data_IF_382175943136
#
_entry.id   IF_382175943136
#
_cell.length_a   1.000
_cell.length_b   1.000
_cell.length_c   1.000
_cell.angle_alpha   90.00
_cell.angle_beta   90.00
_cell.angle_gamma   90.00
#
_symmetry.space_group_name_H-M   'P 1'
#
loop_
_entity.id
_entity.type
_entity.pdbx_description
1 polymer ?
#
# COMPACT_ATOMS: atom_id res chain seq x y z
N UNK A 1 -48.21 -18.56 17.43
CA UNK A 1 -49.41 -18.73 16.79
C UNK A 1 -49.10 -17.45 15.58
N UNK A 2 -48.82 -18.90 14.58
CA UNK A 2 -49.00 -19.28 13.02
C UNK A 2 -47.83 -18.26 11.96
N UNK A 3 -46.69 -19.25 11.44
CA UNK A 3 -47.17 -19.78 10.34
C UNK A 3 -47.65 -19.29 9.01
N UNK A 4 -46.37 -19.25 7.65
CA UNK A 4 -46.66 -19.75 6.77
C UNK A 4 -45.70 -19.90 5.84
N UNK A 5 -44.96 -21.04 5.21
CA UNK A 5 -44.06 -21.20 4.31
C UNK A 5 -44.81 -20.63 2.99
N UNK A 6 -44.09 -20.57 2.07
CA UNK A 6 -44.03 -20.57 0.25
C UNK A 6 -43.26 -20.76 -0.40
N UNK A 7 -43.05 -21.84 -0.60
CA UNK A 7 -42.01 -22.63 -1.36
C UNK A 7 -42.57 -22.76 -3.11
N UNK A 8 -41.87 -22.13 -4.03
CA UNK A 8 -42.17 -22.13 -5.17
C UNK A 8 -41.45 -22.44 -6.11
N UNK A 9 -41.03 -23.71 -6.34
CA UNK A 9 -40.53 -24.57 -7.36
C UNK A 9 -41.21 -24.08 -8.90
N UNK A 10 -40.38 -23.86 -9.65
CA UNK A 10 -40.27 -24.13 -11.26
C UNK A 10 -38.99 -24.42 -12.01
N UNK A 11 -39.14 -25.96 -12.33
CA UNK A 11 -38.31 -26.41 -12.96
C UNK A 11 -38.14 -26.21 -14.60
N UNK A 12 -36.68 -26.43 -15.13
CA UNK A 12 -37.12 -26.83 -16.57
C UNK A 12 -37.25 -26.57 -17.75
N UNK A 13 -35.87 -26.28 -19.02
CA UNK A 13 -36.05 -26.92 -20.01
C UNK A 13 -34.66 -26.51 -20.60
N UNK A 14 -34.31 -27.55 -21.17
CA UNK A 14 -33.09 -28.44 -22.08
C UNK A 14 -33.58 -27.91 -23.70
N UNK A 15 -32.79 -27.25 -24.46
CA UNK A 15 -32.41 -27.48 -25.68
C UNK A 15 -31.24 -27.38 -26.19
N UNK A 16 -30.66 -28.35 -26.25
CA UNK A 16 -29.69 -29.37 -27.42
C UNK A 16 -30.22 -28.90 -28.89
N UNK A 17 -28.99 -28.12 -29.42
CA UNK A 17 -29.10 -28.78 -31.01
C UNK A 17 -27.48 -28.40 -31.35
N UNK A 18 -27.22 -29.12 -32.01
CA UNK A 18 -25.97 -29.66 -32.73
C UNK A 18 -26.24 -29.41 -34.37
N UNK A 19 -24.86 -29.30 -34.62
CA UNK A 19 -24.89 -29.75 -36.19
C UNK A 19 -24.02 -28.86 -37.10
N UNK A 20 -22.85 -28.44 -37.62
CA UNK A 20 -22.67 -28.08 -38.96
C UNK A 20 -21.16 -28.33 -39.68
N UNK A 21 -20.66 -29.30 -39.34
CA UNK A 21 -18.96 -29.37 -40.26
C UNK A 21 -19.35 -29.04 -41.80
N UNK A 22 -18.47 -28.00 -41.71
CA UNK A 22 -18.33 -28.15 -43.74
C UNK A 22 -16.73 -27.62 -43.89
N UNK A 23 -15.85 -28.92 -44.25
CA UNK A 23 -14.77 -28.77 -44.77
C UNK A 23 -14.71 -27.95 -46.12
N UNK A 24 -13.66 -27.81 -47.07
CA UNK A 24 -13.21 -27.65 -47.90
C UNK A 24 -12.27 -26.93 -48.36
N UNK A 25 -11.14 -26.59 -49.84
CA UNK A 25 -9.72 -27.05 -49.76
C UNK A 25 -9.19 -26.16 -50.00
N UNK A 26 -7.94 -26.60 -50.01
CA UNK A 26 -6.74 -26.00 -50.26
C UNK A 26 -6.45 -24.93 -51.83
N UNK A 27 -5.92 -23.25 -51.96
CA UNK A 27 -5.36 -23.33 -53.45
C UNK A 27 -4.13 -22.99 -52.18
N UNK A 28 -3.21 -23.80 -53.22
CA UNK A 28 -1.59 -23.38 -53.23
C UNK A 28 -1.45 -22.03 -54.12
N UNK A 29 -0.89 -20.74 -53.81
CA UNK A 29 0.03 -20.29 -54.37
C UNK A 29 1.03 -19.53 -53.67
N UNK A 30 2.35 -20.21 -54.38
CA UNK A 30 3.62 -19.81 -54.31
C UNK A 30 3.72 -17.99 -54.69
N UNK A 31 4.32 -17.40 -53.84
CA UNK A 31 5.27 -16.17 -54.78
C UNK A 31 6.25 -15.44 -53.40
N UNK A 32 7.44 -15.68 -53.15
CA UNK A 32 8.34 -14.89 -53.08
C UNK A 32 8.38 -13.87 -52.12
N UNK A 33 9.61 -14.44 -51.20
CA UNK A 33 10.02 -13.90 -50.13
C UNK A 33 10.62 -12.58 -50.09
N UNK A 34 10.25 -11.47 -49.76
CA UNK A 34 11.40 -10.30 -49.39
C UNK A 34 12.63 -10.67 -48.68
N UNK A 35 13.67 -10.32 -48.55
CA UNK A 35 14.95 -9.94 -47.83
C UNK A 35 14.97 -9.52 -46.68
N UNK A 36 15.60 -10.36 -46.04
CA UNK A 36 15.44 -10.19 -44.39
C UNK A 36 16.52 -9.06 -44.21
N UNK A 37 15.89 -7.31 -43.85
CA UNK A 37 16.80 -6.54 -43.31
C UNK A 37 17.28 -6.96 -41.73
N UNK A 38 18.31 -7.61 -41.43
CA UNK A 38 18.08 -7.21 -39.95
C UNK A 38 18.71 -5.84 -39.47
N UNK A 39 17.29 -5.75 -38.65
CA UNK A 39 17.47 -4.97 -37.53
C UNK A 39 18.54 -5.25 -36.50
N UNK A 40 19.61 -3.87 -36.00
CA UNK A 40 20.53 -4.53 -34.96
C UNK A 40 19.28 -4.29 -33.82
N UNK A 41 20.37 -6.22 -33.04
CA UNK A 41 19.32 -6.28 -31.93
C UNK A 41 19.71 -4.90 -31.30
N UNK A 42 18.58 -4.24 -30.36
CA UNK A 42 19.09 -3.54 -29.19
C UNK A 42 19.04 -3.96 -27.97
N UNK A 43 20.24 -3.99 -27.60
CA UNK A 43 20.59 -4.32 -25.91
C UNK A 43 19.89 -3.88 -25.05
N UNK A 44 19.39 -4.85 -24.15
CA UNK A 44 18.57 -4.28 -23.12
C UNK A 44 19.18 -3.63 -22.27
N UNK A 45 19.01 -2.23 -22.49
CA UNK A 45 19.13 -1.03 -21.66
C UNK A 45 19.11 -1.42 -20.12
N UNK A 46 20.09 -1.23 -19.65
CA UNK A 46 20.01 -1.66 -17.97
C UNK A 46 19.21 -0.29 -17.10
N UNK A 47 17.85 -0.41 -17.09
CA UNK A 47 16.66 0.74 -16.42
C UNK A 47 17.77 0.96 -15.21
N UNK A 48 18.47 1.85 -15.42
CA UNK A 48 19.17 1.95 -13.60
C UNK A 48 18.15 2.57 -12.69
N UNK A 49 17.72 1.68 -11.82
CA UNK A 49 16.81 1.76 -10.88
C UNK A 49 17.00 3.28 -10.19
N UNK A 50 17.08 4.49 -10.27
CA UNK A 50 17.26 5.58 -9.73
C UNK A 50 16.53 6.08 -8.49
N UNK A 51 17.13 5.23 -7.44
CA UNK A 51 16.53 5.40 -6.14
C UNK A 51 16.36 6.95 -5.92
N UNK A 52 15.38 7.56 -5.64
CA UNK A 52 15.64 9.69 -5.36
C UNK A 52 16.96 9.17 -3.76
N UNK A 53 17.97 10.04 -4.04
CA UNK A 53 18.54 10.42 -3.79
C UNK A 53 18.24 10.93 -2.02
N UNK A 54 18.07 10.10 -0.82
CA UNK A 54 17.63 10.64 0.57
C UNK A 54 18.13 12.09 0.69
N UNK A 55 17.17 13.23 0.61
CA UNK A 55 17.78 14.35 1.33
C UNK A 55 18.38 14.64 2.66
N UNK A 56 19.41 15.35 2.64
CA UNK A 56 20.08 15.53 3.90
C UNK A 56 19.08 15.35 5.63
N UNK A 57 17.86 16.16 5.15
CA UNK A 57 16.95 16.11 6.33
C UNK A 57 16.47 14.69 6.63
N UNK A 58 16.71 14.35 5.79
CA UNK A 58 15.76 12.72 5.52
C UNK A 58 16.97 11.52 6.30
N UNK A 59 18.12 12.26 6.13
CA UNK A 59 19.57 11.39 6.83
C UNK A 59 19.20 10.38 8.16
N UNK A 60 20.23 9.24 8.20
CA UNK A 60 20.32 8.60 9.64
C UNK A 60 19.80 10.04 10.80
N UNK A 61 19.03 9.60 11.78
CA UNK A 61 19.16 10.46 12.61
C UNK A 61 20.85 10.48 13.75
N UNK A 62 21.20 12.09 14.00
CA UNK A 62 22.49 11.92 14.73
C UNK A 62 22.26 10.95 15.82
N UNK A 63 23.75 10.68 16.49
CA UNK A 63 23.61 9.92 17.48
C UNK A 63 22.62 8.43 17.69
N UNK A 64 22.11 8.73 16.12
CA UNK A 64 21.24 7.21 16.60
C UNK A 64 21.98 6.21 15.40
N UNK A 65 21.66 4.76 15.37
CA UNK A 65 21.91 3.22 14.43
C UNK A 65 20.51 2.73 13.77
N UNK A 66 20.90 2.68 12.63
CA UNK A 66 19.36 1.66 12.01
C UNK A 66 19.43 0.14 12.90
N UNK A 67 18.55 -0.08 13.83
CA UNK A 67 18.28 -1.74 14.05
C UNK A 67 17.18 -2.31 13.47
N UNK A 68 16.79 -2.07 12.70
CA UNK A 68 15.73 -2.71 12.25
C UNK A 68 15.37 -2.18 10.42
N UNK A 69 14.87 -2.75 10.00
CA UNK A 69 14.62 -2.52 8.31
C UNK A 69 13.30 -3.42 7.60
N UNK A 70 12.28 -2.85 7.91
CA UNK A 70 10.95 -3.72 7.28
C UNK A 70 10.08 -3.38 5.97
N UNK A 71 9.75 -4.02 5.52
CA UNK A 71 8.76 -3.65 4.24
C UNK A 71 7.41 -3.55 4.82
N UNK A 72 6.21 -2.66 4.47
CA UNK A 72 4.95 -2.48 4.73
C UNK A 72 4.52 -2.66 3.61
N UNK A 73 2.95 -3.35 3.23
CA UNK A 73 2.30 -3.53 2.68
C UNK A 73 0.59 -3.87 3.44
N UNK A 74 -0.13 -2.40 2.89
CA UNK A 74 -1.37 -2.64 3.42
C UNK A 74 -2.07 -1.18 2.95
N UNK A 75 -2.88 -0.67 3.47
CA UNK A 75 -3.57 0.22 3.17
C UNK A 75 -3.80 1.57 4.37
N UNK A 76 -4.17 3.00 3.94
CA UNK A 76 -4.52 3.71 4.00
C UNK A 76 -5.81 4.16 4.28
N UNK A 77 -6.19 4.46 5.57
CA UNK A 77 -7.97 3.97 5.63
C UNK A 77 -8.29 5.90 6.34
N UNK A 78 -9.34 6.08 4.78
CA UNK A 78 -9.65 7.53 5.47
C UNK A 78 -10.81 7.63 5.76
N UNK A 79 -11.34 8.44 6.24
CA UNK A 79 -12.84 8.99 6.46
C UNK A 79 -13.53 10.37 5.92
N UNK A 80 -14.26 10.37 5.27
CA UNK A 80 -14.86 12.02 4.26
C UNK A 80 -15.44 12.67 5.33
N UNK A 81 -15.18 13.41 5.45
CA UNK A 81 -15.75 14.31 6.51
C UNK A 81 -15.70 16.05 6.03
N UNK A 82 -16.74 16.85 7.00
CA UNK A 82 -16.08 18.24 6.80
C UNK A 82 -14.90 18.47 6.80
N UNK A 83 -13.96 19.64 6.16
CA UNK A 83 -12.77 20.25 6.43
C UNK A 83 -12.56 20.93 8.04
N UNK A 84 -11.75 20.85 8.58
CA UNK A 84 -11.63 21.50 9.94
C UNK A 84 -12.17 23.57 9.66
N UNK A 85 -11.72 23.79 8.52
CA UNK A 85 -11.12 25.19 8.36
C UNK A 85 -12.44 25.80 7.66
N UNK A 86 -13.45 25.27 6.88
CA UNK A 86 -14.69 24.79 6.10
C UNK A 86 -15.86 24.02 5.95
N UNK A 87 -16.49 23.88 6.95
CA UNK A 87 -17.24 22.80 7.29
C UNK A 87 -18.50 22.83 5.85
N UNK A 88 -18.50 23.51 5.07
CA UNK A 88 -19.34 23.49 4.30
C UNK A 88 -18.27 22.63 2.75
N UNK A 89 -17.28 22.22 2.80
CA UNK A 89 -16.61 21.99 2.26
C UNK A 89 -15.97 20.48 2.93
N UNK A 90 -15.77 19.62 2.12
CA UNK A 90 -15.05 17.66 2.36
C UNK A 90 -14.13 17.36 1.72
N UNK A 91 -13.96 16.66 2.88
CA UNK A 91 -12.35 16.09 2.00
C UNK A 91 -12.30 14.38 3.37
N UNK A 92 -11.75 13.92 2.11
CA UNK A 92 -10.62 12.81 2.96
C UNK A 92 -9.93 12.93 3.96
N UNK A 93 -10.05 12.64 5.16
CA UNK A 93 -8.83 12.93 6.31
C UNK A 93 -8.93 11.75 7.13
N UNK A 94 -7.58 11.08 6.84
CA UNK A 94 -6.58 9.88 6.99
C UNK A 94 -7.38 9.94 8.30
N UNK A 95 -7.73 8.80 8.63
CA UNK A 95 -7.97 7.64 10.04
C UNK A 95 -6.86 7.27 10.54
N UNK A 96 -5.95 5.91 10.07
CA UNK A 96 -5.26 5.20 10.56
C UNK A 96 -4.63 4.55 9.25
N UNK A 97 -3.60 4.29 9.17
CA UNK A 97 -2.71 2.78 8.51
C UNK A 97 -3.43 1.27 8.77
N UNK A 98 -3.18 0.39 7.97
CA UNK A 98 -3.39 -0.95 8.63
C UNK A 98 -2.32 -1.72 7.49
N UNK A 99 -1.23 -2.11 7.92
CA UNK A 99 -0.47 -3.07 7.17
C UNK A 99 0.63 -3.95 8.05
N UNK A 100 0.90 -4.86 7.26
CA UNK A 100 1.73 -6.19 7.92
C UNK A 100 3.29 -5.61 7.32
N UNK A 101 4.18 -5.87 8.56
CA UNK A 101 5.78 -5.90 8.57
C UNK A 101 6.42 -7.12 7.93
N UNK A 102 7.29 -6.61 6.87
CA UNK A 102 7.80 -8.33 6.49
C UNK A 102 9.02 -7.68 6.64
N UNK A 103 10.40 -8.37 7.05
CA UNK A 103 11.76 -8.94 6.79
C UNK A 103 12.07 -8.63 5.58
N UNK A 104 13.51 -8.73 5.26
CA UNK A 104 14.06 -9.10 3.83
C UNK A 104 13.40 -10.05 2.95
N UNK A 105 13.49 -11.40 3.51
CA UNK A 105 13.34 -12.84 3.15
C UNK A 105 11.73 -12.79 3.25
N UNK A 106 10.97 -11.86 3.53
CA UNK A 106 9.29 -12.10 3.50
C UNK A 106 8.81 -12.66 4.54
N UNK A 107 8.95 -13.05 5.38
CA UNK A 107 8.36 -12.97 6.38
C UNK A 107 7.94 -12.22 6.99
N UNK A 108 6.40 -12.41 7.43
CA UNK A 108 5.79 -11.62 8.68
C UNK A 108 6.67 -11.29 10.09
N UNK A 109 7.07 -9.67 10.39
CA UNK A 109 7.51 -9.88 11.49
C UNK A 109 6.78 -8.63 12.60
N UNK A 110 5.82 -8.17 12.18
CA UNK A 110 4.50 -7.31 12.94
C UNK A 110 3.41 -6.84 11.89
N UNK A 111 2.73 -5.69 12.68
CA UNK A 111 1.97 -4.61 11.88
C UNK A 111 2.21 -3.17 12.04
N UNK A 112 1.78 -2.66 11.49
CA UNK A 112 1.32 -1.33 11.55
C UNK A 112 -0.26 -0.41 11.83
N UNK A 113 -0.49 -0.04 12.60
CA UNK A 113 -1.65 0.60 12.51
C UNK A 113 -1.80 1.91 13.14
N UNK A 114 -3.08 2.38 13.55
CA UNK A 114 -3.27 3.72 13.74
C UNK A 114 -3.59 2.70 15.29
N UNK A 115 -3.47 3.90 16.82
CA UNK A 115 -3.44 3.63 17.85
C UNK A 115 -4.11 5.12 18.52
N UNK A 116 -4.64 5.24 19.84
CA UNK A 116 -5.17 6.36 20.25
C UNK A 116 -4.79 7.51 20.42
N UNK A 117 -3.00 6.77 20.44
CA UNK A 117 -1.80 7.79 21.01
C UNK A 117 -1.11 8.12 20.06
N UNK A 118 -1.23 7.43 18.70
CA UNK A 118 -0.31 7.87 17.03
C UNK A 118 -0.07 6.55 16.86
N UNK A 119 0.36 6.17 15.73
CA UNK A 119 1.09 5.17 14.92
C UNK A 119 1.51 4.26 15.40
N UNK A 120 1.38 3.25 15.44
CA UNK A 120 2.09 2.02 16.52
C UNK A 120 3.00 1.26 15.40
N UNK A 121 3.56 0.46 15.66
CA UNK A 121 4.22 -0.97 14.99
C UNK A 121 4.50 -1.95 16.51
N UNK A 122 3.99 -2.69 15.82
CA UNK A 122 4.39 -3.87 17.24
C UNK A 122 4.76 -5.36 16.32
N UNK A 123 5.50 -5.73 16.70
CA UNK A 123 6.33 -6.66 16.41
C UNK A 123 5.84 -8.33 17.10
N UNK A 124 6.22 -9.23 16.45
CA UNK A 124 5.79 -10.46 16.48
C UNK A 124 5.79 -11.08 17.56
N UNK A 125 7.24 -10.61 18.46
CA UNK A 125 7.78 -10.94 19.93
C UNK A 125 6.90 -10.11 20.82
N UNK A 126 5.66 -9.08 20.32
CA UNK A 126 5.18 -8.77 21.63
C UNK A 126 5.42 -7.04 21.76
N UNK A 127 6.89 -6.56 21.60
CA UNK A 127 6.97 -5.14 21.67
C UNK A 127 6.26 -4.21 20.74
N UNK A 128 6.37 -3.10 21.21
CA UNK A 128 5.30 -2.05 20.16
C UNK A 128 6.47 -0.69 20.55
N UNK A 129 6.55 -0.45 19.28
CA UNK A 129 6.34 1.73 19.60
C UNK A 129 5.46 2.28 19.04
N UNK A 130 5.30 3.33 19.36
CA UNK A 130 4.35 4.47 18.67
C UNK A 130 5.25 5.71 18.49
N UNK A 131 4.85 5.75 17.25
CA UNK A 131 5.57 7.44 16.84
C UNK A 131 5.21 8.71 17.30
N UNK A 132 5.80 9.68 17.28
CA UNK A 132 5.23 10.87 17.75
C UNK A 132 4.92 11.70 16.62
N UNK A 133 3.64 11.47 16.10
CA UNK A 133 2.76 12.38 14.83
C UNK A 133 3.27 14.20 15.16
N UNK A 134 3.33 14.84 16.41
CA UNK A 134 3.28 16.00 16.74
C UNK A 134 4.54 16.53 16.19
N UNK A 135 5.22 15.90 16.59
CA UNK A 135 6.96 16.17 16.11
C UNK A 135 7.72 15.36 14.73
N UNK A 136 6.50 14.73 13.78
CA UNK A 136 7.28 14.23 12.73
C UNK A 136 7.79 15.34 11.82
N UNK A 137 8.82 15.07 11.18
CA UNK A 137 9.53 15.70 10.13
C UNK A 137 8.35 15.10 8.87
N UNK A 138 8.17 15.63 7.85
CA UNK A 138 7.45 15.34 6.71
C UNK A 138 8.20 15.40 5.15
N UNK A 139 8.22 15.14 4.36
CA UNK A 139 9.05 15.48 3.13
C UNK A 139 8.01 14.43 1.67
N UNK A 140 6.98 15.74 1.20
CA UNK A 140 6.13 15.48 0.21
C UNK A 140 6.63 14.46 -0.51
N UNK A 141 6.11 13.52 -1.28
CA UNK A 141 6.41 12.88 -2.14
C UNK A 141 5.51 12.35 -3.60
N UNK A 142 5.79 12.67 -4.56
CA UNK A 142 4.64 12.69 -5.90
C UNK A 142 3.49 11.76 -5.92
N UNK A 143 2.35 11.81 -5.91
CA UNK A 143 1.57 10.44 -6.04
C UNK A 143 1.33 9.25 -4.91
N UNK A 144 1.63 10.12 -3.64
CA UNK A 144 2.16 8.83 -2.81
C UNK A 144 2.29 9.74 -1.52
N UNK A 145 1.62 8.66 -0.31
CA UNK A 145 1.97 8.86 0.83
C UNK A 145 3.55 9.78 1.43
N UNK A 146 3.55 10.86 1.85
CA UNK A 146 4.82 11.29 2.59
C UNK A 146 5.88 10.65 3.33
N UNK A 147 7.04 10.71 2.50
CA UNK A 147 8.35 10.14 3.47
C UNK A 147 8.29 10.91 5.10
N UNK A 148 8.51 10.03 6.11
CA UNK A 148 7.95 10.89 7.45
C UNK A 148 9.74 10.00 8.01
N UNK A 149 10.12 11.27 9.09
CA UNK A 149 11.20 10.62 10.14
C UNK A 149 10.70 10.99 11.42
N UNK A 150 9.99 10.15 12.46
CA UNK A 150 9.45 11.27 13.71
C UNK A 150 10.01 10.49 15.07
N UNK A 151 9.78 11.04 16.70
CA UNK A 151 10.41 10.31 17.21
C UNK A 151 9.26 9.45 17.85
N UNK A 152 10.05 8.28 18.70
CA UNK A 152 9.24 7.53 19.19
C UNK A 152 8.97 8.34 20.38
N UNK A 153 7.16 8.18 20.75
CA UNK A 153 6.55 8.48 21.67
C UNK A 153 6.68 7.81 23.02
N UNK A 154 6.90 6.49 22.78
CA UNK A 154 6.98 5.76 23.89
C UNK A 154 7.16 3.89 23.19
N UNK A 155 7.52 3.29 23.90
CA UNK A 155 7.68 1.67 23.67
C UNK A 155 7.09 0.80 24.67
N UNK A 156 6.87 -0.24 24.28
CA UNK A 156 6.11 -0.90 25.41
C UNK A 156 6.54 -2.38 24.97
N UNK A 157 6.62 -3.75 25.56
CA UNK A 157 6.81 -4.66 26.04
C UNK A 157 8.44 -4.95 25.90
N UNK A 158 9.20 -6.11 25.92
CA UNK A 158 10.21 -6.57 25.48
C UNK A 158 10.93 -7.28 24.20
N UNK A 159 11.80 -6.50 23.11
CA UNK A 159 11.61 -7.33 22.10
C UNK A 159 12.32 -6.57 21.20
N UNK A 160 12.53 -6.10 19.79
CA UNK A 160 13.22 -5.29 18.53
C UNK A 160 12.41 -3.67 18.65
N UNK A 161 11.42 -3.77 19.73
CA UNK A 161 10.89 -2.43 19.40
C UNK A 161 11.28 -1.54 20.86
N UNK A 162 11.89 -2.11 21.77
CA UNK A 162 11.47 -2.03 23.16
C UNK A 162 12.65 -0.85 23.28
N UNK A 163 13.11 -0.53 22.43
CA UNK A 163 14.55 0.37 22.27
C UNK A 163 14.46 1.54 21.31
N UNK A 164 14.21 1.53 20.41
CA UNK A 164 13.39 2.21 19.26
C UNK A 164 13.69 3.93 19.71
N UNK A 165 14.00 4.89 19.25
CA UNK A 165 14.23 6.13 19.43
C UNK A 165 13.30 6.98 18.29
N UNK A 166 13.80 6.57 17.20
CA UNK A 166 13.27 7.13 15.90
C UNK A 166 12.77 5.99 14.81
N UNK A 167 11.77 6.71 14.09
CA UNK A 167 10.95 5.92 12.93
C UNK A 167 11.18 6.09 12.05
N UNK A 168 11.67 5.73 10.55
CA UNK A 168 11.46 6.71 9.10
C UNK A 168 10.71 6.14 8.47
N UNK A 169 9.78 6.73 7.74
CA UNK A 169 9.25 5.83 6.52
C UNK A 169 9.74 6.46 5.11
N UNK A 170 10.26 5.37 4.39
CA UNK A 170 10.93 6.18 2.69
C UNK A 170 10.17 4.94 2.22
N UNK A 171 10.94 5.28 0.76
CA UNK A 171 10.40 4.42 -0.42
C UNK A 171 8.47 4.01 -0.42
N UNK A 172 8.22 5.16 -0.45
CA UNK A 172 6.19 5.03 -0.64
C UNK A 172 6.11 5.29 -1.39
N UNK A 173 4.79 3.92 -2.12
CA UNK A 173 4.10 3.63 -2.93
C UNK A 173 2.48 4.01 -2.81
N UNK A 174 1.68 4.56 -3.49
CA UNK A 174 0.54 4.65 -3.74
C UNK A 174 0.04 5.34 -2.04
N UNK A 175 -1.46 5.24 -1.42
CA UNK A 175 -1.43 5.65 0.30
C UNK A 175 -2.00 7.04 0.07
N UNK A 176 -1.87 8.05 -1.03
CA UNK A 176 -2.64 9.01 -1.44
C UNK A 176 -4.52 9.03 -1.32
N UNK A 177 -4.65 9.83 -0.33
CA UNK A 177 -6.08 10.05 -0.17
C UNK A 177 -7.05 10.31 -1.77
N UNK A 178 -7.98 9.91 -2.37
CA UNK A 178 -8.65 10.51 -3.30
C UNK A 178 -8.90 11.67 -3.13
N UNK A 179 -8.29 12.61 -4.62
CA UNK A 179 -8.99 13.70 -4.70
C UNK A 179 -10.54 14.02 -5.00
N UNK A 180 -11.39 13.04 -5.18
CA UNK A 180 -12.56 12.75 -5.35
C UNK A 180 -13.00 11.95 -4.29
N UNK A 181 -14.57 12.24 -4.37
CA UNK A 181 -15.87 11.10 -3.73
C UNK A 181 -15.75 11.60 -2.14
N UNK A 182 -15.31 13.02 -1.70
CA UNK A 182 -16.00 13.00 -0.51
C UNK A 182 -16.71 14.01 -0.77
N UNK A 183 -17.74 13.96 -0.16
CA UNK A 183 -18.79 15.18 0.03
C UNK A 183 -19.67 14.97 0.97
N UNK A 184 -21.19 15.75 1.05
CA UNK A 184 -21.71 15.69 1.98
C UNK A 184 -22.41 14.80 2.13
N UNK A 185 -23.09 13.57 0.49
CA UNK A 185 -23.79 12.78 0.47
C UNK A 185 -22.83 11.40 0.88
N UNK A 186 -21.71 11.13 1.09
CA UNK A 186 -20.72 10.40 1.40
C UNK A 186 -20.22 10.54 2.41
N UNK A 187 -20.38 11.92 3.84
CA UNK A 187 -20.03 12.01 5.07
C UNK A 187 -20.32 10.62 6.11
N UNK A 188 -18.97 10.27 6.19
CA UNK A 188 -18.69 9.15 7.40
C UNK A 188 -18.41 7.92 6.79
N UNK A 189 -18.54 8.19 5.48
CA UNK A 189 -17.91 6.93 4.58
C UNK A 189 -16.21 6.88 4.75
N UNK A 190 -15.74 5.64 4.45
CA UNK A 190 -14.51 5.41 4.69
C UNK A 190 -14.05 4.67 3.11
N UNK A 191 -12.84 4.84 3.02
CA UNK A 191 -12.13 4.36 2.24
C UNK A 191 -10.86 3.99 2.25
N UNK A 192 -10.47 2.85 1.44
CA UNK A 192 -8.97 2.48 1.94
C UNK A 192 -7.98 2.59 0.35
N UNK A 193 -6.98 2.87 0.79
CA UNK A 193 -6.08 3.20 -0.15
C UNK A 193 -4.92 2.44 -0.12
N UNK A 194 -4.57 1.27 -1.32
CA UNK A 194 -3.14 0.56 -0.77
C UNK A 194 -2.26 1.14 -1.04
N UNK A 195 -0.90 1.03 -0.41
CA UNK A 195 0.25 1.89 0.13
C UNK A 195 1.11 0.50 -0.09
N UNK A 196 2.42 0.77 -0.50
CA UNK A 196 3.58 0.40 0.57
C UNK A 196 4.89 1.30 0.97
N UNK A 197 5.28 0.82 2.02
CA UNK A 197 6.53 1.64 2.29
C UNK A 197 7.66 0.80 2.77
N UNK A 198 9.00 1.39 2.83
CA UNK A 198 10.01 0.83 4.04
C UNK A 198 9.85 1.67 5.37
N UNK A 199 10.06 0.91 6.40
CA UNK A 199 10.27 1.38 7.56
C UNK A 199 11.73 0.91 8.17
N UNK A 200 12.46 2.08 8.47
CA UNK A 200 13.87 1.80 9.38
C UNK A 200 13.63 2.40 10.64
N UNK A 201 13.94 1.55 11.79
CA UNK A 201 13.80 1.84 13.16
C UNK A 201 15.41 2.12 13.71
N UNK A 202 15.53 3.30 14.65
CA UNK A 202 16.36 3.40 15.09
C UNK A 202 17.15 3.60 16.53
N UNK A 203 18.00 3.19 17.22
CA UNK A 203 17.93 3.06 18.70
C UNK A 203 19.16 4.02 18.81
N UNK A 204 19.38 4.43 20.52
CA UNK A 204 20.76 5.08 20.27
C UNK A 204 22.39 4.39 20.23
N UNK A 205 23.33 4.95 19.65
CA UNK A 205 24.42 4.73 19.38
C UNK A 205 24.98 4.20 20.76
N UNK A 206 25.74 3.62 21.06
CA UNK A 206 26.72 3.17 21.94
C UNK A 206 27.88 2.83 22.15
#
# INVERSE_FOLDING_TARGET
MNSRKLTLMIALLLTISAAGCTTTPAEKAATTAPEKSAMPAAEPGKVASTTPAIPTAFADPPNEKKSLEVSAKGVQIYTCGPKKDDATQFAWTLKAPEAELTDSKGYKVGKHYGSPTGPAWEATDGSKVIGDRDKAQSLPAPNTIPWLLLPAKSTEGKGVFSQVKSIQRLNTEGGKAPDTGCDKANAGKETRVDYKATYYFYVARS
#
